data_IF_572762664069
#
_entry.id   IF_572762664069
#
_cell.length_a   1.000
_cell.length_b   1.000
_cell.length_c   1.000
_cell.angle_alpha   90.00
_cell.angle_beta   90.00
_cell.angle_gamma   90.00
#
_symmetry.space_group_name_H-M   'P 1'
#
loop_
_entity.id
_entity.type
_entity.pdbx_description
1 polymer ?
#
# COMPACT_ATOMS: atom_id res chain seq x y z
N UNK A 1 9.41 -15.29 -3.69
CA UNK A 1 8.34 -15.72 -2.50
C UNK A 1 7.50 -14.81 -3.14
N UNK A 2 6.40 -15.23 -4.17
CA UNK A 2 4.86 -14.58 -4.74
C UNK A 2 4.41 -14.02 -3.22
N UNK A 3 4.09 -12.63 -4.04
CA UNK A 3 2.80 -11.48 -3.26
C UNK A 3 2.20 -12.79 -2.18
N UNK A 4 1.70 -13.34 -3.01
CA UNK A 4 0.47 -14.31 -2.41
C UNK A 4 0.53 -15.39 -1.33
N UNK A 5 2.19 -15.67 -1.11
CA UNK A 5 2.54 -16.55 -0.20
C UNK A 5 3.21 -16.08 1.42
N UNK A 6 3.12 -15.01 0.75
CA UNK A 6 4.19 -13.69 1.68
C UNK A 6 3.18 -13.61 3.29
N UNK A 7 3.45 -13.35 4.18
CA UNK A 7 2.64 -13.13 5.15
C UNK A 7 3.20 -11.57 5.34
N UNK A 8 2.00 -10.72 5.34
CA UNK A 8 2.10 -9.37 5.53
C UNK A 8 1.68 -9.31 7.09
N UNK A 9 2.42 -8.65 7.69
CA UNK A 9 1.87 -7.27 9.21
C UNK A 9 2.13 -6.43 8.94
N UNK A 10 1.04 -6.16 9.84
CA UNK A 10 0.20 -4.49 10.34
C UNK A 10 0.30 -4.71 11.50
N UNK A 11 0.74 -2.93 11.90
CA UNK A 11 1.33 -2.07 10.98
C UNK A 11 3.01 -2.74 11.03
N UNK A 12 3.47 -1.79 9.97
CA UNK A 12 4.69 -1.97 9.67
C UNK A 12 5.84 -2.28 10.72
N UNK A 13 6.60 -3.38 11.43
CA UNK A 13 7.58 -3.60 12.53
C UNK A 13 9.15 -2.84 12.08
N UNK A 14 9.58 -3.07 11.04
CA UNK A 14 10.91 -2.99 10.55
C UNK A 14 11.39 -1.87 9.35
N UNK A 15 10.22 -1.05 9.66
CA UNK A 15 10.40 0.76 8.42
C UNK A 15 10.33 1.91 9.75
N UNK A 16 11.81 3.14 8.84
CA UNK A 16 11.60 4.04 10.11
C UNK A 16 10.59 4.77 9.68
N UNK A 17 10.18 5.63 10.61
CA UNK A 17 9.40 7.11 9.89
C UNK A 17 9.82 7.35 8.64
N UNK A 18 11.01 7.79 8.23
CA UNK A 18 11.28 8.07 7.07
C UNK A 18 11.03 7.74 5.78
N UNK A 19 11.19 5.92 5.62
CA UNK A 19 10.86 5.40 4.93
C UNK A 19 8.82 5.30 4.80
N UNK A 20 8.05 5.50 5.79
CA UNK A 20 6.91 5.32 5.36
C UNK A 20 6.52 6.67 5.43
N UNK A 21 7.35 7.92 5.42
CA UNK A 21 6.63 9.16 4.73
C UNK A 21 7.04 9.33 3.48
N UNK A 22 8.15 8.55 3.07
CA UNK A 22 8.66 8.50 1.46
C UNK A 22 7.32 7.28 0.74
N UNK A 23 7.36 6.31 1.40
CA UNK A 23 5.92 5.43 0.39
C UNK A 23 4.84 5.85 0.50
N UNK A 24 4.49 7.05 1.76
CA UNK A 24 2.82 7.46 1.98
C UNK A 24 3.15 8.88 0.49
N UNK A 25 4.24 9.80 0.18
CA UNK A 25 4.58 10.82 -0.66
C UNK A 25 4.34 10.04 -2.03
N UNK A 26 5.01 8.81 -2.26
CA UNK A 26 4.99 8.01 -3.57
C UNK A 26 3.32 7.62 -4.21
N UNK A 27 2.91 7.11 -3.39
CA UNK A 27 1.89 6.38 -3.00
C UNK A 27 0.39 7.80 -3.74
N UNK A 28 0.96 8.82 -2.83
CA UNK A 28 0.11 10.36 -3.39
C UNK A 28 0.11 10.81 -4.84
N UNK A 29 1.25 10.66 -4.94
CA UNK A 29 1.68 11.22 -6.34
C UNK A 29 1.63 10.31 -7.55
N UNK A 30 1.82 8.86 -7.44
CA UNK A 30 1.11 7.79 -8.41
C UNK A 30 -0.40 8.54 -8.21
N UNK A 31 -1.07 8.02 -7.09
CA UNK A 31 -2.42 8.11 -7.54
C UNK A 31 -3.20 9.29 -7.74
N UNK A 32 -2.52 9.95 -7.34
CA UNK A 32 -2.68 11.79 -8.41
C UNK A 32 -2.45 11.51 -9.72
N UNK A 33 -1.28 11.14 -10.23
CA UNK A 33 -0.64 11.01 -11.63
C UNK A 33 -1.79 10.34 -12.89
N UNK A 34 -2.37 8.74 -12.08
CA UNK A 34 -2.86 8.32 -12.64
C UNK A 34 -4.72 8.47 -12.03
N UNK A 35 -5.11 9.59 -11.90
CA UNK A 35 -6.49 9.75 -11.42
C UNK A 35 -7.21 9.04 -11.28
N UNK A 36 -6.47 8.50 -10.43
CA UNK A 36 -7.38 6.88 -9.34
C UNK A 36 -8.82 7.86 -8.86
N UNK A 37 -9.56 6.82 -8.93
CA UNK A 37 -11.06 6.91 -8.14
C UNK A 37 -11.56 5.66 -7.80
N UNK A 38 -11.90 6.18 -6.47
CA UNK A 38 -11.91 4.47 -5.42
C UNK A 38 -10.95 3.95 -5.14
N UNK A 39 -10.08 2.59 -4.79
CA UNK A 39 -8.91 2.11 -4.32
C UNK A 39 -8.11 2.02 -5.12
N UNK A 40 -6.80 2.06 -4.53
CA UNK A 40 -5.55 1.82 -5.58
C UNK A 40 -4.90 0.64 -4.47
N UNK A 41 -4.20 -0.07 -5.00
CA UNK A 41 -2.92 -0.70 -4.07
C UNK A 41 -1.75 -0.90 -5.09
N UNK A 42 -0.85 -0.16 -4.09
CA UNK A 42 0.82 -0.30 -4.70
C UNK A 42 1.66 -1.32 -3.72
N UNK A 43 2.30 -2.15 -4.70
CA UNK A 43 3.22 -2.80 -4.21
C UNK A 43 5.32 -2.26 -4.28
N UNK A 44 5.66 -2.21 -2.94
CA UNK A 44 7.03 -1.55 -3.36
C UNK A 44 8.30 -2.69 -2.70
N UNK A 45 8.88 -1.88 -3.06
CA UNK A 45 10.82 -2.95 -2.68
C UNK A 45 11.16 -1.96 -1.91
N UNK A 46 11.54 -2.40 -0.55
CA UNK A 46 12.61 -1.52 -0.44
C UNK A 46 13.96 -2.18 -0.28
N UNK A 47 14.97 -1.76 -0.83
CA UNK A 47 16.57 -2.47 -0.93
C UNK A 47 17.60 -1.36 -0.84
N UNK A 48 18.50 -1.62 0.28
CA UNK A 48 19.44 -0.94 0.86
C UNK A 48 18.60 0.44 0.86
N UNK A 49 17.69 0.64 2.34
CA UNK A 49 16.99 2.19 2.25
C UNK A 49 16.76 2.89 0.80
N UNK A 50 16.68 2.37 -0.14
CA UNK A 50 16.07 2.58 -1.40
C UNK A 50 15.07 2.14 -1.87
N UNK A 51 13.61 2.99 -1.94
CA UNK A 51 12.15 2.83 -2.51
C UNK A 51 11.97 2.71 -3.87
N UNK A 52 11.26 1.63 -4.19
CA UNK A 52 11.68 0.86 -5.66
C UNK A 52 9.74 0.62 -5.92
N UNK A 53 9.11 1.07 -7.18
CA UNK A 53 7.71 0.65 -7.03
C UNK A 53 7.63 -0.48 -8.13
N UNK A 54 6.92 -2.09 -7.88
CA UNK A 54 6.50 -2.99 -8.72
C UNK A 54 5.48 -2.97 -9.60
N UNK A 55 4.76 -2.44 -8.79
CA UNK A 55 3.28 -2.75 -9.55
C UNK A 55 2.34 -1.55 -9.34
N UNK A 56 1.55 -0.99 -9.92
CA UNK A 56 0.27 -0.43 -9.08
C UNK A 56 -1.24 -1.14 -10.28
N UNK A 57 -2.03 -1.35 -9.48
CA UNK A 57 -3.15 -1.84 -9.23
C UNK A 57 -3.82 -1.06 -8.78
N UNK A 58 -5.06 0.29 -10.07
CA UNK A 58 -5.87 1.03 -9.30
C UNK A 58 -7.16 0.55 -9.15
N UNK A 59 -7.39 -0.83 -8.59
CA UNK A 59 -8.57 -1.56 -7.80
C UNK A 59 -8.29 -1.71 -6.59
N UNK A 60 -9.45 -2.40 -6.42
CA UNK A 60 -9.56 -2.97 -4.82
C UNK A 60 -8.15 -4.18 -5.08
N UNK A 61 -7.69 -4.59 -3.81
CA UNK A 61 -6.72 -5.75 -3.55
C UNK A 61 -7.56 -7.03 -2.76
N UNK A 62 -6.85 -7.89 -2.23
CA UNK A 62 -7.20 -8.90 -1.67
C UNK A 62 -7.07 -8.86 0.09
N UNK A 63 -6.45 -7.48 0.00
CA UNK A 63 -6.01 -6.85 1.70
C UNK A 63 -7.07 -6.26 2.66
N UNK A 64 -7.48 -5.69 1.37
CA UNK A 64 -8.96 -4.53 1.90
C UNK A 64 -9.60 -4.59 2.88
N UNK A 65 -10.22 -6.48 3.18
CA UNK A 65 -11.31 -6.73 3.96
C UNK A 65 -10.75 -6.57 5.34
N UNK A 66 -9.24 -7.45 5.32
CA UNK A 66 -8.70 -7.51 6.37
C UNK A 66 -8.16 -6.21 6.97
N UNK A 67 -7.60 -5.25 6.16
CA UNK A 67 -7.17 -3.73 6.73
C UNK A 67 -8.40 -3.14 7.02
N UNK A 68 -9.70 -3.12 6.40
CA UNK A 68 -10.99 -2.55 7.06
C UNK A 68 -11.41 -3.08 8.35
N UNK A 69 -11.41 -4.23 8.56
CA UNK A 69 -11.38 -4.85 10.32
C UNK A 69 -10.64 -4.49 10.93
N UNK A 70 -9.33 -4.45 10.38
CA UNK A 70 -8.04 -4.10 11.26
C UNK A 70 -8.12 -2.60 12.32
N UNK A 71 -8.43 -1.74 11.28
CA UNK A 71 -8.35 -0.88 11.30
C UNK A 71 -9.62 0.31 11.57
N UNK A 72 -10.89 -0.88 11.46
CA UNK A 72 -12.30 -0.15 11.61
C UNK A 72 -13.08 0.44 10.41
N UNK A 73 -11.98 0.88 9.73
CA UNK A 73 -12.26 1.63 8.25
C UNK A 73 -12.94 1.35 7.59
N UNK A 74 -14.41 1.50 7.04
CA UNK A 74 -14.76 0.75 5.96
C UNK A 74 -14.47 1.34 4.45
N UNK A 75 -13.23 0.63 4.19
CA UNK A 75 -12.82 1.35 2.94
C UNK A 75 -13.43 1.29 1.58
N UNK A 76 -14.09 0.11 1.04
CA UNK A 76 -15.01 -0.21 0.31
C UNK A 76 -15.95 0.61 0.22
N UNK A 77 -16.75 1.34 1.19
CA UNK A 77 -17.62 2.24 1.19
C UNK A 77 -17.31 3.79 1.26
N UNK A 78 -16.32 4.26 1.16
CA UNK A 78 -15.38 5.43 1.38
C UNK A 78 -15.29 5.78 0.15
N UNK A 79 -14.29 4.58 -0.81
CA UNK A 79 -13.78 5.01 -2.04
C UNK A 79 -15.05 4.89 -3.21
#
# INVERSE_FOLDING_TARGET
VHSGDSIAVYPPRNLDQAMIDTIISYTDRIALGLRVKGLVNIQYVVYQNVLYVLEVNPRSSRTVPFLSKVTGIPMVKLA
#
